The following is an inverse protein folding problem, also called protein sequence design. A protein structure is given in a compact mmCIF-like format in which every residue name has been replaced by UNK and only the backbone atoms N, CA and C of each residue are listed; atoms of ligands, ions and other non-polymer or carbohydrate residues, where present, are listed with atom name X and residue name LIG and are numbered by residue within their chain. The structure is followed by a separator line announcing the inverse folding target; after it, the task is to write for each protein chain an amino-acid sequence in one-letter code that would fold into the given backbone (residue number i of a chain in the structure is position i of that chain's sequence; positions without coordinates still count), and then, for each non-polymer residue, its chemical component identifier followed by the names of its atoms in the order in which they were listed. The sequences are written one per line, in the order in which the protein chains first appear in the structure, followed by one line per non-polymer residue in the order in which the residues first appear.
data_IF_719496995891
#
_entry.id   IF_719496995891
#
_cell.length_a   1.000
_cell.length_b   1.000
_cell.length_c   1.000
_cell.angle_alpha   90.00
_cell.angle_beta   90.00
_cell.angle_gamma   90.00
#
_symmetry.space_group_name_H-M   'P 1'
#
loop_
_entity.id
_entity.type
_entity.pdbx_description
1 polymer ?
#
# COMPACT_ATOMS: atom_id res chain seq x y z
N UNK A 1 -1.14 16.49 -24.24
CA UNK A 1 -1.12 15.09 -23.96
C UNK A 1 0.38 14.20 -23.96
N UNK A 2 0.22 14.25 -22.72
CA UNK A 2 1.38 13.31 -22.24
C UNK A 2 2.78 13.96 -21.50
N UNK A 3 2.71 14.52 -20.57
CA UNK A 3 4.21 14.12 -19.58
C UNK A 3 4.42 14.21 -18.36
N UNK A 4 3.58 13.99 -17.54
CA UNK A 4 3.41 14.07 -16.61
C UNK A 4 3.05 12.78 -15.57
N UNK A 5 3.46 11.88 -16.30
CA UNK A 5 3.38 10.30 -15.20
C UNK A 5 4.26 9.58 -14.68
N UNK A 6 5.54 9.89 -15.16
CA UNK A 6 6.70 8.71 -15.28
C UNK A 6 7.31 9.27 -13.21
N UNK A 7 6.64 10.06 -12.67
CA UNK A 7 7.51 10.87 -11.55
C UNK A 7 6.84 9.99 -10.34
N UNK A 8 5.06 9.08 -10.80
CA UNK A 8 4.83 8.71 -9.21
C UNK A 8 4.69 6.83 -9.87
N UNK A 9 5.56 6.66 -10.47
CA UNK A 9 5.67 5.20 -10.92
C UNK A 9 6.65 4.34 -10.00
N UNK A 10 7.36 4.95 -9.32
CA UNK A 10 9.07 4.22 -9.17
C UNK A 10 9.03 4.04 -7.76
N UNK A 11 8.13 4.88 -6.64
CA UNK A 11 8.00 4.06 -5.18
C UNK A 11 7.42 3.12 -5.33
N UNK A 12 5.81 2.73 -6.12
CA UNK A 12 5.10 1.87 -5.87
C UNK A 12 5.44 0.50 -6.80
N UNK A 13 6.64 0.03 -7.38
CA UNK A 13 7.26 -1.18 -8.16
C UNK A 13 8.75 -1.78 -7.08
N UNK A 14 9.03 -0.95 -5.34
CA UNK A 14 10.10 -1.48 -4.87
C UNK A 14 9.62 -1.91 -3.38
N UNK A 15 8.21 -2.41 -3.20
CA UNK A 15 7.56 -3.10 -2.78
C UNK A 15 8.20 -4.48 -3.02
N UNK A 16 9.37 -5.48 -2.99
CA UNK A 16 9.29 -6.83 -3.12
C UNK A 16 7.76 -7.06 -3.35
N UNK A 17 7.26 -8.25 -3.56
CA UNK A 17 6.21 -8.92 -3.12
C UNK A 17 6.57 -9.86 -1.95
N UNK A 18 6.59 -9.10 -0.87
CA UNK A 18 6.86 -9.66 0.42
C UNK A 18 5.62 -10.67 0.45
N UNK A 19 5.97 -11.83 1.10
CA UNK A 19 4.45 -12.83 0.97
C UNK A 19 3.81 -12.52 2.21
N UNK A 20 3.70 -11.48 3.10
CA UNK A 20 2.67 -10.44 3.79
C UNK A 20 3.26 -9.04 3.30
N UNK A 21 2.03 -8.40 2.78
CA UNK A 21 1.94 -7.37 2.08
C UNK A 21 0.81 -6.63 2.06
N UNK A 22 0.99 -5.05 1.50
CA UNK A 22 -0.24 -4.64 1.15
C UNK A 22 0.28 -3.22 0.50
N UNK A 23 -0.65 -3.67 -1.00
CA UNK A 23 -0.58 -2.69 -2.28
C UNK A 23 -1.78 -1.45 -2.05
N UNK A 24 -1.22 -0.32 -1.46
CA UNK A 24 -2.00 1.09 -1.39
C UNK A 24 -1.47 1.67 -3.12
N UNK A 25 -2.56 2.41 -3.18
CA UNK A 25 -2.39 3.38 -4.63
C UNK A 25 -3.10 4.80 -3.86
N UNK A 26 -2.35 5.40 -3.78
CA UNK A 26 -3.20 7.17 -3.57
C UNK A 26 -3.62 7.65 -4.95
N UNK A 27 -5.07 7.64 -4.73
CA UNK A 27 -5.67 8.98 -5.80
C UNK A 27 -6.31 9.81 -5.34
N UNK A 28 -6.33 10.70 -6.17
CA UNK A 28 -6.94 12.42 -5.99
C UNK A 28 -6.77 12.47 -3.84
N UNK A 29 -5.32 12.52 -3.91
CA UNK A 29 -5.35 12.74 -2.29
C UNK A 29 -5.90 11.55 -1.33
N UNK A 30 -6.63 10.50 -1.68
CA UNK A 30 -7.37 9.18 -1.15
C UNK A 30 -6.50 8.31 -1.20
N UNK A 31 -5.85 7.41 -0.51
CA UNK A 31 -5.47 6.35 -0.21
C UNK A 31 -6.64 5.01 -0.44
N UNK A 32 -6.05 4.14 -1.13
CA UNK A 32 -6.75 3.35 -1.69
C UNK A 32 -5.83 2.21 -1.41
N UNK A 33 -6.47 0.80 -0.84
CA UNK A 33 -6.03 -0.22 -0.92
C UNK A 33 -6.53 -1.37 -1.98
N UNK A 34 -5.73 -1.64 -2.69
CA UNK A 34 -5.81 -2.09 -3.95
C UNK A 34 -5.43 -3.87 -3.47
N UNK A 35 -4.51 -4.36 -3.23
CA UNK A 35 -4.52 -5.94 -2.93
C UNK A 35 -4.00 -5.66 -1.73
N UNK A 36 -4.39 -6.71 -0.76
CA UNK A 36 -4.03 -7.43 0.45
C UNK A 36 -3.05 -8.64 0.68
N UNK A 37 -2.06 -9.25 0.89
CA UNK A 37 -1.05 -10.86 1.06
C UNK A 37 -1.24 -11.06 2.36
N UNK A 38 -1.39 -12.08 2.50
CA UNK A 38 -1.00 -12.66 3.52
C UNK A 38 -0.15 -13.79 3.74
N UNK A 39 0.67 -13.98 4.41
CA UNK A 39 1.54 -15.32 4.50
C UNK A 39 1.54 -16.05 5.43
N UNK A 40 1.29 -17.49 4.93
CA UNK A 40 0.73 -18.30 5.83
C UNK A 40 1.39 -18.60 7.33
N UNK A 41 2.21 -18.13 7.74
CA UNK A 41 2.98 -18.04 8.73
C UNK A 41 2.29 -16.54 9.54
N UNK A 42 1.98 -15.79 9.19
CA UNK A 42 2.22 -14.03 9.82
C UNK A 42 0.76 -14.52 10.68
N UNK A 43 0.86 -13.97 11.79
CA UNK A 43 -0.23 -13.62 12.95
C UNK A 43 -1.17 -12.25 12.79
N UNK A 44 -0.21 -11.76 11.73
CA UNK A 44 -1.35 -9.78 11.59
C UNK A 44 -2.26 -11.00 11.35
N UNK A 45 -3.80 -9.63 11.74
CA UNK A 45 -4.79 -10.10 11.03
C UNK A 45 -5.18 -9.43 9.87
N UNK A 46 -6.21 -9.27 9.12
CA UNK A 46 -6.74 -7.91 8.18
C UNK A 46 -7.08 -6.79 8.99
N UNK A 47 -7.55 -7.01 9.99
CA UNK A 47 -8.07 -5.91 10.90
C UNK A 47 -6.84 -4.88 11.11
N UNK A 48 -5.41 -5.75 11.82
CA UNK A 48 -4.52 -5.19 12.30
C UNK A 48 -3.68 -4.70 10.80
N UNK A 49 -3.92 -4.94 9.71
CA UNK A 49 -2.74 -4.37 8.55
C UNK A 49 -3.63 -3.61 8.23
N UNK A 50 -5.00 -3.31 7.87
CA UNK A 50 -6.23 -2.30 7.69
C UNK A 50 -5.51 -0.71 8.50
N UNK A 51 -5.60 -0.84 10.38
CA UNK A 51 -5.11 0.00 11.31
C UNK A 51 -3.96 0.45 11.20
N UNK A 52 -3.26 -0.15 10.37
CA UNK A 52 -1.20 0.50 10.48
C UNK A 52 -1.77 1.48 9.44
N UNK A 53 -2.61 1.15 8.46
CA UNK A 53 -2.59 1.98 7.19
C UNK A 53 -3.34 3.45 7.90
N UNK A 54 -4.22 3.22 8.53
CA UNK A 54 -5.07 4.10 9.59
C UNK A 54 -4.13 5.26 10.18
N UNK A 55 -3.21 4.17 11.03
CA UNK A 55 -2.21 5.12 11.58
C UNK A 55 -1.18 5.39 10.79
N UNK A 56 -1.28 5.15 9.65
CA UNK A 56 0.18 5.98 8.83
C UNK A 56 -0.28 6.99 8.20
N UNK A 57 -1.63 7.00 8.33
CA UNK A 57 -2.45 7.94 7.17
C UNK A 57 -2.68 9.40 8.42
N UNK A 58 -2.83 9.25 9.32
CA UNK A 58 -3.20 10.14 10.68
C UNK A 58 -1.87 10.46 11.42
N UNK A 59 -0.89 10.17 11.16
CA UNK A 59 0.38 10.66 11.23
C UNK A 59 1.13 11.93 9.87
N UNK A 60 0.44 11.39 8.97
CA UNK A 60 1.01 12.56 7.85
C UNK A 60 0.21 13.79 8.13
#
# INVERSE_FOLDING_TARGET
MTEKQEAQTKDERVMSRKPDGILIKKIRGKTFVSEIYFDKESKDTFQDKLLKIVQAERKE
#
